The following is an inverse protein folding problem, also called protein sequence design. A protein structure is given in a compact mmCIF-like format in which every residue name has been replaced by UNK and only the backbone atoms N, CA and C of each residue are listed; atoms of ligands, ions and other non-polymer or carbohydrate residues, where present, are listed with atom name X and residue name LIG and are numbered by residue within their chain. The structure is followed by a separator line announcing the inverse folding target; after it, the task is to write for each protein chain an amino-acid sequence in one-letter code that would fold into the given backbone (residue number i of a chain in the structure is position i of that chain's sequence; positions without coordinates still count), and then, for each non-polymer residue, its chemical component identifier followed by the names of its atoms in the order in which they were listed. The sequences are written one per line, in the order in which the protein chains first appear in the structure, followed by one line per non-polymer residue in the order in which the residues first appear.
data_IF_268770626786
#
_entry.id   IF_268770626786
#
_cell.length_a   1.000
_cell.length_b   1.000
_cell.length_c   1.000
_cell.angle_alpha   90.00
_cell.angle_beta   90.00
_cell.angle_gamma   90.00
#
_symmetry.space_group_name_H-M   'P 1'
#
loop_
_entity.id
_entity.type
_entity.pdbx_description
1 polymer ?
#
# COMPACT_ATOMS: atom_id res chain seq x y z
N UNK A 1 0.39 -8.63 7.39
CA UNK A 1 -0.83 -7.87 7.61
C UNK A 1 -1.71 -8.75 8.52
N UNK A 2 -2.33 -9.84 7.42
CA UNK A 2 -3.83 -11.16 7.54
C UNK A 2 -3.04 -12.10 8.43
N UNK A 3 -1.34 -12.32 8.12
CA UNK A 3 -0.86 -13.11 9.48
C UNK A 3 -0.69 -12.91 10.48
N UNK A 4 -0.18 -11.51 10.93
CA UNK A 4 -0.46 -10.82 12.05
C UNK A 4 -1.88 -11.07 12.67
N UNK A 5 -2.66 -10.69 11.99
CA UNK A 5 -4.20 -10.94 12.71
C UNK A 5 -4.87 -12.14 13.04
N UNK A 6 -4.59 -13.24 12.50
CA UNK A 6 -5.00 -14.74 12.39
C UNK A 6 -3.61 -14.87 14.00
N UNK A 7 -2.54 -14.72 14.15
CA UNK A 7 -2.08 -15.03 14.80
C UNK A 7 -2.16 -14.31 16.15
N UNK A 8 -2.37 -13.14 16.17
CA UNK A 8 -3.15 -12.60 17.38
C UNK A 8 -4.57 -13.12 18.02
N UNK A 9 -5.53 -13.49 17.07
CA UNK A 9 -6.72 -14.55 17.08
C UNK A 9 -5.98 -15.71 17.55
N UNK A 10 -5.32 -16.39 17.16
CA UNK A 10 -5.15 -17.85 17.60
C UNK A 10 -4.41 -17.20 19.38
N UNK A 11 -3.34 -16.51 19.21
CA UNK A 11 -2.87 -16.41 20.51
C UNK A 11 -4.05 -16.00 21.48
N UNK A 12 -4.80 -14.84 21.49
CA UNK A 12 -5.99 -14.38 22.18
C UNK A 12 -6.73 -15.87 22.71
N UNK A 13 -7.20 -17.14 21.74
CA UNK A 13 -7.91 -17.73 22.52
C UNK A 13 -7.10 -19.30 22.77
N UNK A 14 -5.74 -19.67 22.16
CA UNK A 14 -5.08 -20.16 23.14
C UNK A 14 -4.23 -19.78 24.21
N UNK A 15 -4.03 -18.78 24.86
CA UNK A 15 -3.69 -17.58 26.35
C UNK A 15 -5.35 -17.82 27.51
N UNK A 16 -4.67 -17.86 28.33
CA UNK A 16 -5.69 -18.41 29.59
C UNK A 16 -5.48 -16.66 29.91
N UNK A 17 -7.16 -16.07 30.00
CA UNK A 17 -7.01 -14.96 30.42
C UNK A 17 -6.95 -14.01 31.94
N UNK A 18 -6.24 -13.27 32.64
CA UNK A 18 -5.60 -12.89 33.80
C UNK A 18 -6.98 -13.20 34.89
N UNK A 19 -8.14 -12.85 34.41
CA UNK A 19 -8.94 -12.39 35.12
C UNK A 19 -9.68 -14.11 35.84
N UNK A 20 -9.35 -15.12 34.82
CA UNK A 20 -9.84 -16.54 35.00
C UNK A 20 -8.90 -17.44 35.52
N UNK A 21 -8.15 -16.59 35.78
CA UNK A 21 -6.53 -17.71 36.62
C UNK A 21 -7.04 -18.12 37.36
N UNK A 22 -6.37 -19.55 37.66
CA UNK A 22 -6.63 -20.42 38.84
C UNK A 22 -8.35 -20.44 39.08
N UNK A 23 -9.44 -20.36 37.73
CA UNK A 23 -10.63 -20.91 38.20
C UNK A 23 -10.59 -22.23 37.81
N UNK A 24 -12.05 -22.63 37.67
CA UNK A 24 -12.69 -24.26 37.15
C UNK A 24 -12.53 -24.44 35.88
N UNK A 25 -12.83 -23.03 35.24
CA UNK A 25 -12.96 -23.04 34.02
C UNK A 25 -12.07 -21.80 33.42
N UNK A 26 -10.99 -22.36 32.72
CA UNK A 26 -10.28 -21.01 32.26
C UNK A 26 -9.79 -21.10 31.04
N UNK A 27 -10.07 -22.00 30.30
CA UNK A 27 -9.79 -21.98 28.17
C UNK A 27 -11.72 -22.31 27.80
N UNK A 28 -11.73 -21.17 26.69
CA UNK A 28 -13.20 -21.86 26.00
C UNK A 28 -13.34 -23.52 25.50
N UNK A 29 -12.31 -24.00 25.58
CA UNK A 29 -12.73 -25.40 25.25
C UNK A 29 -12.67 -26.15 26.63
N UNK A 30 -12.71 -25.42 27.96
CA UNK A 30 -13.54 -26.09 28.66
C UNK A 30 -14.48 -26.15 29.05
N UNK A 31 -15.44 -25.31 27.76
CA UNK A 31 -17.04 -25.03 27.82
C UNK A 31 -17.50 -25.68 26.58
N UNK A 32 -16.40 -26.67 25.80
CA UNK A 32 -16.74 -26.75 24.57
C UNK A 32 -16.50 -25.90 22.93
N UNK A 33 -15.93 -24.65 23.54
CA UNK A 33 -15.71 -23.83 22.08
C UNK A 33 -14.20 -24.00 21.96
N UNK A 34 -14.08 -24.35 20.47
CA UNK A 34 -12.75 -24.39 20.57
C UNK A 34 -12.15 -23.88 18.94
N UNK A 35 -10.64 -23.52 18.18
CA UNK A 35 -10.75 -22.93 17.62
C UNK A 35 -9.90 -23.93 16.20
N UNK A 36 -10.80 -23.71 15.09
CA UNK A 36 -10.83 -24.56 14.42
C UNK A 36 -8.98 -24.09 12.95
N UNK A 37 -8.87 -25.06 11.97
CA UNK A 37 -7.55 -24.60 11.38
C UNK A 37 -7.97 -23.85 10.73
N UNK A 38 -9.21 -22.90 9.76
CA UNK A 38 -9.58 -22.53 9.30
C UNK A 38 -9.57 -21.19 9.99
N UNK A 39 -9.52 -21.19 11.04
CA UNK A 39 -9.45 -19.57 12.02
C UNK A 39 -11.44 -19.52 12.59
N UNK A 40 -12.33 -20.02 12.75
CA UNK A 40 -13.41 -20.17 13.17
C UNK A 40 -13.11 -20.84 13.76
N UNK A 41 -14.46 -20.31 14.79
CA UNK A 41 -14.65 -21.04 16.84
C UNK A 41 -16.10 -22.06 15.92
N UNK A 42 -15.79 -23.25 16.72
CA UNK A 42 -16.61 -24.50 16.50
C UNK A 42 -17.14 -24.67 17.89
N UNK A 43 -18.49 -25.28 18.60
CA UNK A 43 -19.19 -24.93 20.21
C UNK A 43 -19.87 -26.72 19.71
N UNK A 44 -19.54 -27.24 20.61
CA UNK A 44 -19.68 -28.38 21.15
C UNK A 44 -20.87 -27.87 22.29
N UNK A 45 -22.45 -28.05 21.60
CA UNK A 45 -23.57 -27.32 22.22
C UNK A 45 -23.43 -28.55 23.71
N UNK A 46 -23.43 -29.79 23.33
CA UNK A 46 -23.36 -30.89 24.69
C UNK A 46 -22.39 -30.38 25.82
N UNK A 47 -21.32 -30.26 25.50
CA UNK A 47 -20.07 -29.75 26.77
C UNK A 47 -20.40 -28.66 27.13
N UNK A 48 -21.34 -27.60 25.64
CA UNK A 48 -21.63 -26.11 26.47
C UNK A 48 -22.63 -25.81 27.58
N UNK A 49 -24.16 -26.90 27.27
CA UNK A 49 -25.45 -26.85 27.97
C UNK A 49 -24.91 -27.84 29.19
N UNK A 50 -23.73 -28.63 29.53
CA UNK A 50 -23.18 -29.25 30.37
C UNK A 50 -22.42 -28.08 31.57
N UNK A 51 -21.69 -27.26 30.82
CA UNK A 51 -20.47 -26.42 31.57
C UNK A 51 -21.53 -25.27 32.18
N UNK A 52 -22.95 -24.98 31.44
CA UNK A 52 -24.16 -23.64 32.07
C UNK A 52 -24.63 -24.96 33.06
N UNK A 53 -25.01 -25.78 33.33
CA UNK A 53 -25.64 -26.28 34.22
C UNK A 53 -25.04 -26.43 35.22
N UNK A 54 -23.75 -26.86 35.55
CA UNK A 54 -22.63 -27.80 36.10
C UNK A 54 -22.07 -25.75 37.33
N UNK A 55 -21.77 -24.90 36.36
CA UNK A 55 -21.26 -23.91 36.76
C UNK A 55 -21.58 -22.61 35.76
N UNK A 56 -22.58 -22.27 35.85
CA UNK A 56 -23.11 -20.91 34.80
C UNK A 56 -22.19 -19.88 35.49
N UNK A 57 -22.05 -19.45 36.43
CA UNK A 57 -21.21 -18.42 36.67
C UNK A 57 -20.11 -18.09 36.34
N UNK A 58 -19.18 -19.32 36.09
CA UNK A 58 -17.91 -19.50 35.88
C UNK A 58 -17.40 -19.55 34.33
N UNK A 59 -19.44 -19.95 33.72
CA UNK A 59 -19.48 -19.78 31.97
C UNK A 59 -19.50 -18.26 31.90
N UNK A 60 -20.55 -17.54 33.10
CA UNK A 60 -20.42 -16.33 32.33
C UNK A 60 -19.10 -15.10 32.65
N UNK A 61 -18.59 -15.71 33.68
CA UNK A 61 -17.27 -14.94 33.85
C UNK A 61 -16.00 -15.40 32.37
N UNK A 62 -16.01 -16.25 32.55
CA UNK A 62 -15.15 -16.80 31.19
C UNK A 62 -15.33 -16.21 29.93
N UNK A 63 -16.36 -16.12 29.97
CA UNK A 63 -16.78 -15.61 28.32
C UNK A 63 -16.86 -13.87 28.73
N UNK A 64 -17.08 -13.58 29.82
CA UNK A 64 -16.64 -11.95 29.99
C UNK A 64 -15.25 -11.42 29.89
N UNK A 65 -14.39 -12.55 30.53
CA UNK A 65 -12.80 -12.19 30.19
C UNK A 65 -12.20 -12.34 28.51
N UNK A 66 -12.86 -13.34 27.97
CA UNK A 66 -12.55 -13.53 26.57
C UNK A 66 -12.96 -12.14 25.72
N UNK A 67 -14.12 -12.08 26.25
CA UNK A 67 -15.17 -10.69 25.40
C UNK A 67 -14.11 -9.71 25.48
N UNK A 68 -13.33 -9.40 27.01
CA UNK A 68 -12.37 -8.11 27.20
C UNK A 68 -11.65 -8.13 26.18
N UNK A 69 -10.82 -9.30 26.10
CA UNK A 69 -9.58 -9.53 25.28
C UNK A 69 -10.07 -9.51 23.84
N UNK A 70 -10.76 -9.83 23.58
CA UNK A 70 -11.41 -9.85 21.76
C UNK A 70 -11.34 -8.06 22.04
N UNK A 71 -12.19 -8.01 22.20
CA UNK A 71 -12.77 -6.34 22.01
C UNK A 71 -11.06 -5.51 22.56
N UNK A 72 -10.35 -5.46 24.00
CA UNK A 72 -8.98 -5.01 23.60
C UNK A 72 -8.18 -5.17 21.71
N UNK A 73 -7.84 -6.43 21.35
CA UNK A 73 -7.16 -6.64 20.30
C UNK A 73 -7.92 -5.95 18.78
N UNK A 74 -9.34 -6.09 18.75
CA UNK A 74 -10.21 -5.20 17.92
C UNK A 74 -10.03 -4.00 17.99
N UNK A 75 -9.99 -3.63 19.06
CA UNK A 75 -9.66 -1.36 19.34
C UNK A 75 -8.18 -1.73 18.56
N UNK A 76 -7.38 -2.57 19.17
CA UNK A 76 -5.66 -2.39 18.46
C UNK A 76 -5.49 -2.29 16.95
N UNK A 77 -6.45 -3.40 16.62
CA UNK A 77 -6.38 -3.30 14.70
C UNK A 77 -6.94 -2.05 14.38
N UNK A 78 -8.27 -2.22 14.63
CA UNK A 78 -9.28 -1.53 13.50
C UNK A 78 -9.78 -0.09 14.71
N UNK A 79 -9.16 0.31 15.75
CA UNK A 79 -9.70 1.68 16.16
C UNK A 79 -8.89 2.49 15.75
N UNK A 80 -9.37 3.80 15.88
CA UNK A 80 -8.70 5.10 15.15
C UNK A 80 -7.42 5.16 15.13
N UNK A 81 -7.01 4.75 16.48
CA UNK A 81 -4.95 4.80 16.55
C UNK A 81 -4.67 2.97 16.22
N UNK A 82 -5.44 2.47 15.65
CA UNK A 82 -5.48 0.53 15.32
C UNK A 82 -4.07 0.29 14.04
N UNK A 83 -3.30 -0.11 14.14
CA UNK A 83 -2.41 -0.77 12.91
C UNK A 83 -2.98 -0.91 11.57
N UNK A 84 -4.28 -0.95 11.83
CA UNK A 84 -4.83 -0.97 10.58
C UNK A 84 -5.25 0.14 9.78
N UNK A 85 -5.43 1.23 11.01
CA UNK A 85 -5.87 2.67 10.34
C UNK A 85 -4.15 3.39 10.26
N UNK A 86 -3.68 3.30 10.94
CA UNK A 86 -2.19 3.61 10.69
C UNK A 86 -2.07 2.93 8.93
N UNK A 87 -1.75 2.03 8.94
CA UNK A 87 -1.11 1.70 7.82
C UNK A 87 -1.92 1.90 6.60
N UNK A 88 -3.20 2.27 6.12
CA UNK A 88 -4.09 2.88 5.50
C UNK A 88 -3.85 4.35 5.07
N UNK A 89 -3.28 5.01 6.23
CA UNK A 89 -2.84 6.38 6.11
C UNK A 89 -1.70 6.22 5.48
N UNK A 90 -0.55 5.44 5.90
CA UNK A 90 0.85 5.36 5.22
C UNK A 90 0.80 4.96 3.74
N UNK A 91 -0.29 4.35 3.77
CA UNK A 91 -0.71 4.09 2.13
C UNK A 91 -0.91 5.23 1.41
N UNK A 92 -1.93 5.87 1.89
CA UNK A 92 -2.38 7.21 1.66
C UNK A 92 -1.23 8.06 1.18
N UNK A 93 -0.41 8.45 1.95
CA UNK A 93 1.03 9.32 2.11
C UNK A 93 1.91 8.91 0.99
N UNK A 94 2.01 7.58 0.54
CA UNK A 94 2.76 6.90 -0.29
C UNK A 94 2.35 7.28 -1.56
N UNK A 95 0.68 6.65 -1.84
CA UNK A 95 0.14 7.38 -3.03
C UNK A 95 0.15 8.99 -3.67
N UNK A 96 -0.14 9.55 -2.49
CA UNK A 96 0.10 11.39 -2.73
C UNK A 96 1.58 11.29 -3.36
N UNK A 97 2.45 10.97 -2.25
CA UNK A 97 4.18 11.20 -2.58
C UNK A 97 4.45 10.48 -4.02
N UNK A 98 3.87 8.99 -4.78
CA UNK A 98 4.04 8.98 -5.92
C UNK A 98 2.93 9.37 -7.21
N UNK A 99 2.06 9.89 -6.91
CA UNK A 99 1.36 11.40 -7.25
C UNK A 99 2.51 12.48 -7.72
N UNK A 100 3.01 13.15 -6.95
CA UNK A 100 3.73 14.25 -6.73
C UNK A 100 4.78 13.70 -7.64
N UNK A 101 5.76 12.86 -7.30
CA UNK A 101 6.86 12.39 -8.20
C UNK A 101 6.31 12.17 -9.56
N UNK A 102 5.09 11.77 -10.02
CA UNK A 102 5.04 11.59 -11.59
C UNK A 102 4.11 12.77 -11.96
N UNK A 103 3.70 13.50 -11.74
CA UNK A 103 3.89 14.91 -12.12
C UNK A 103 4.89 15.93 -12.60
N UNK A 104 6.36 15.63 -11.56
CA UNK A 104 7.16 16.28 -11.26
C UNK A 104 7.98 15.50 -13.12
N UNK A 105 8.35 14.37 -13.15
CA UNK A 105 8.33 13.78 -13.99
C UNK A 105 7.73 14.50 -15.43
N UNK A 106 6.73 14.39 -15.23
CA UNK A 106 5.93 14.70 -16.44
C UNK A 106 6.14 16.46 -16.78
N UNK A 107 6.32 17.23 -16.15
CA UNK A 107 6.88 18.39 -15.99
C UNK A 107 8.10 18.50 -16.65
N UNK A 108 9.23 17.57 -16.03
CA UNK A 108 10.57 17.14 -17.25
C UNK A 108 10.34 17.04 -18.11
N UNK A 109 9.79 16.25 -18.80
CA UNK A 109 9.21 15.56 -19.54
C UNK A 109 9.40 16.76 -20.75
N UNK A 110 8.22 17.26 -20.21
CA UNK A 110 7.50 18.58 -21.38
C UNK A 110 9.17 19.69 -21.10
N UNK A 111 9.38 20.07 -20.56
CA UNK A 111 10.34 21.00 -20.51
C UNK A 111 11.72 20.01 -21.54
N UNK A 112 12.26 19.10 -21.56
CA UNK A 112 13.14 18.74 -22.35
C UNK A 112 12.23 18.26 -23.58
N UNK A 113 11.06 18.00 -23.90
CA UNK A 113 10.50 18.06 -24.94
C UNK A 113 10.58 19.70 -25.73
N UNK A 114 10.02 20.41 -24.94
CA UNK A 114 10.26 21.80 -25.73
C UNK A 114 11.59 22.53 -25.83
N UNK A 115 12.33 21.92 -25.06
CA UNK A 115 14.08 22.14 -25.31
C UNK A 115 14.62 21.99 -26.85
N UNK A 116 14.47 20.25 -26.89
CA UNK A 116 14.24 19.64 -28.11
C UNK A 116 13.72 20.13 -29.54
N UNK A 117 12.53 20.66 -29.27
CA UNK A 117 11.74 21.33 -30.03
C UNK A 117 12.55 22.38 -30.79
N UNK A 118 12.88 23.27 -30.05
CA UNK A 118 13.55 24.77 -29.98
C UNK A 118 15.06 24.32 -30.63
N UNK A 119 15.64 23.41 -30.43
CA UNK A 119 16.88 22.94 -30.90
C UNK A 119 16.55 22.65 -32.64
N UNK A 120 16.15 21.82 -32.93
CA UNK A 120 15.51 21.23 -34.02
C UNK A 120 15.30 22.36 -34.96
N UNK A 121 14.28 23.08 -34.48
CA UNK A 121 13.61 24.64 -35.28
C UNK A 121 15.10 25.31 -35.45
N UNK A 122 15.63 25.46 -34.76
CA UNK A 122 17.43 26.51 -34.65
C UNK A 122 18.52 25.45 -35.57
N UNK A 123 18.22 24.37 -35.69
CA UNK A 123 19.02 23.09 -36.53
C UNK A 123 18.85 23.69 -38.17
N UNK A 124 17.48 23.85 -38.35
CA UNK A 124 16.32 23.86 -39.41
C UNK A 124 16.86 24.97 -40.39
N UNK A 125 16.68 26.01 -39.45
CA UNK A 125 16.59 27.25 -39.56
C UNK A 125 18.28 27.79 -40.16
N UNK A 126 19.31 27.35 -39.33
CA UNK A 126 20.76 27.46 -39.45
C UNK A 126 20.90 26.50 -41.21
N UNK A 127 20.43 25.23 -41.10
CA UNK A 127 20.71 24.44 -42.58
C UNK A 127 19.80 25.34 -43.89
N UNK A 128 18.28 25.75 -43.50
CA UNK A 128 18.14 27.09 -44.79
C UNK A 128 18.80 28.01 -44.60
N UNK A 129 19.48 28.66 -43.57
CA UNK A 129 20.37 29.89 -44.01
C UNK A 129 21.82 29.26 -45.19
N UNK A 130 22.46 28.25 -44.47
CA UNK A 130 23.70 27.43 -45.35
C UNK A 130 23.26 27.08 -46.56
N UNK A 131 22.01 26.43 -47.05
CA UNK A 131 21.53 26.47 -48.23
C UNK A 131 21.48 27.72 -49.09
N UNK A 132 20.81 28.58 -48.60
CA UNK A 132 20.77 29.95 -48.80
C UNK A 132 22.18 30.84 -49.73
N UNK A 133 23.29 30.75 -48.64
CA UNK A 133 24.32 31.05 -48.63
C UNK A 133 25.08 30.75 -50.01
N UNK A 134 24.89 28.81 -49.37
CA UNK A 134 25.31 27.89 -51.17
C UNK A 134 25.13 28.48 -52.27
N UNK A 135 23.40 28.59 -52.70
CA UNK A 135 23.02 28.92 -53.53
C UNK A 135 23.55 30.18 -54.40
N UNK A 136 23.76 31.34 -53.17
CA UNK A 136 24.43 32.70 -53.85
C UNK A 136 26.03 32.46 -53.87
N UNK A 137 26.46 31.95 -53.55
CA UNK A 137 28.04 31.80 -53.82
C UNK A 137 27.91 31.03 -55.50
N UNK A 138 27.26 29.75 -55.57
CA UNK A 138 27.39 29.04 -56.54
C UNK A 138 26.59 30.23 -57.76
N UNK A 139 25.84 30.93 -57.78
CA UNK A 139 25.39 31.53 -58.53
C UNK A 139 26.38 32.92 -58.37
N UNK A 140 27.04 34.03 -57.65
CA UNK A 140 28.29 34.20 -57.87
C UNK A 140 29.41 34.05 -58.51
N UNK A 141 29.77 32.54 -58.12
CA UNK A 141 31.13 31.46 -58.95
C UNK A 141 30.67 31.54 -60.64
N UNK A 142 28.77 31.33 -61.07
CA UNK A 142 28.65 31.30 -62.08
C UNK A 142 28.82 32.49 -63.03
N UNK A 143 28.71 33.74 -62.53
CA UNK A 143 28.82 34.84 -62.63
C UNK A 143 29.92 35.35 -62.82
N UNK A 144 31.08 35.08 -62.49
CA UNK A 144 32.86 35.39 -63.02
C UNK A 144 33.51 35.58 -63.83
N UNK A 145 34.11 36.41 -65.02
CA UNK A 145 34.12 36.46 -65.95
C UNK A 145 35.62 35.34 -66.12
N UNK A 146 35.37 34.56 -66.89
CA UNK A 146 36.32 33.55 -67.86
C UNK A 146 37.19 34.73 -68.27
N UNK A 147 38.59 34.82 -67.65
CA UNK A 147 39.59 35.53 -68.27
C UNK A 147 40.27 34.08 -69.02
N UNK A 148 39.79 34.04 -70.62
CA UNK A 148 40.72 33.40 -71.55
C UNK A 148 41.75 33.78 -71.91
N UNK A 149 43.20 33.57 -71.07
CA UNK A 149 43.93 33.73 -71.74
C UNK A 149 44.30 33.47 -72.97
N UNK A 150 44.58 34.52 -74.14
CA UNK A 150 45.43 33.56 -75.43
C UNK A 150 46.68 33.77 -75.59
#
# INVERSE_FOLDING_TARGET
TLRSVQGTVRSLVGNIPSEVAGATLQRLSDIGVSLQKDGSLAVDSSKLTKAISDNLAGVANLVAAYGSIFKGATDALVGTNGSLAARTEGLNASIKSLGTQSEAISSRLAQIEARYRRQFTALDTAISGMTKTSNFLAQQLANLPTYNNS
#
